data_IF_081485430529
#
_entry.id   IF_081485430529
#
_cell.length_a   1.000
_cell.length_b   1.000
_cell.length_c   1.000
_cell.angle_alpha   90.00
_cell.angle_beta   90.00
_cell.angle_gamma   90.00
#
_symmetry.space_group_name_H-M   'P 1'
#
loop_
_entity.id
_entity.type
_entity.pdbx_description
1 polymer ?
#
# COMPACT_ATOMS: atom_id res chain seq x y z
N UNK A 1 -69.72 19.33 14.13
CA UNK A 1 -68.58 19.58 13.65
C UNK A 1 -67.29 18.56 13.62
N UNK A 2 -67.11 18.44 12.81
CA UNK A 2 -65.83 17.43 12.43
C UNK A 2 -64.60 18.02 12.21
N UNK A 3 -64.10 17.35 12.67
CA UNK A 3 -61.83 17.92 11.97
C UNK A 3 -61.58 16.81 12.05
N UNK A 4 -60.85 16.49 11.08
CA UNK A 4 -60.00 15.40 10.76
C UNK A 4 -58.48 15.07 11.96
N UNK A 5 -57.85 14.16 12.01
CA UNK A 5 -56.87 14.05 12.33
C UNK A 5 -56.33 12.74 11.96
N UNK A 6 -55.05 12.51 10.39
CA UNK A 6 -54.77 11.63 9.85
C UNK A 6 -52.75 10.96 10.47
N UNK A 7 -53.09 10.03 10.53
CA UNK A 7 -51.43 9.30 10.52
C UNK A 7 -50.72 8.79 11.11
N UNK A 8 -50.57 7.27 11.46
CA UNK A 8 -49.82 6.65 12.31
C UNK A 8 -48.40 6.11 11.90
N UNK A 9 -47.34 6.66 12.33
CA UNK A 9 -46.12 6.28 11.66
C UNK A 9 -46.08 4.56 11.74
N UNK A 10 -44.79 4.31 10.23
CA UNK A 10 -44.60 2.73 10.08
C UNK A 10 -43.09 2.74 9.73
N UNK A 11 -42.33 1.93 10.47
CA UNK A 11 -40.57 1.88 10.73
C UNK A 11 -40.41 1.48 9.38
N UNK A 12 -38.88 2.09 9.54
CA UNK A 12 -38.20 1.62 8.43
C UNK A 12 -37.90 -0.03 8.23
N UNK A 13 -37.53 -0.50 9.44
CA UNK A 13 -36.78 -1.76 9.99
C UNK A 13 -37.65 -3.11 9.66
N UNK A 14 -38.27 -3.42 7.62
CA UNK A 14 -38.42 -4.68 7.70
C UNK A 14 -38.42 -5.52 6.23
N UNK A 15 -37.80 -6.44 6.20
CA UNK A 15 -37.14 -7.46 4.98
C UNK A 15 -38.42 -7.38 4.23
N UNK A 16 -38.26 -7.24 2.36
CA UNK A 16 -39.18 -7.57 1.73
C UNK A 16 -39.16 -8.80 0.63
N UNK A 17 -39.86 -9.73 0.92
CA UNK A 17 -39.79 -11.05 0.33
C UNK A 17 -40.53 -11.07 -0.98
N UNK A 18 -39.70 -11.24 -1.70
CA UNK A 18 -39.90 -10.74 -3.50
C UNK A 18 -41.28 -12.50 -3.00
N UNK A 19 -42.09 -12.33 -4.05
CA UNK A 19 -42.91 -13.58 -4.28
C UNK A 19 -42.72 -14.12 -5.64
N UNK A 20 -42.40 -15.09 -5.77
CA UNK A 20 -42.64 -15.79 -7.44
C UNK A 20 -43.73 -15.91 -7.84
N UNK A 21 -44.42 -15.37 -9.17
CA UNK A 21 -45.52 -16.19 -9.63
C UNK A 21 -44.82 -15.98 -11.22
N UNK A 22 -44.88 -17.15 -11.56
CA UNK A 22 -44.90 -18.21 -13.20
C UNK A 22 -46.08 -17.69 -13.93
N UNK A 23 -45.84 -17.67 -15.35
CA UNK A 23 -46.56 -17.54 -16.51
C UNK A 23 -45.90 -17.98 -17.98
N UNK A 24 -46.16 -18.66 -18.39
CA UNK A 24 -45.67 -19.07 -19.53
C UNK A 24 -45.73 -18.53 -21.19
N UNK A 25 -44.59 -18.80 -21.54
CA UNK A 25 -44.38 -18.38 -23.28
C UNK A 25 -45.24 -18.42 -24.15
N UNK A 26 -45.34 -18.05 -25.16
CA UNK A 26 -44.53 -18.46 -26.61
C UNK A 26 -43.12 -17.92 -27.56
N UNK A 27 -42.73 -18.62 -28.10
CA UNK A 27 -41.74 -18.44 -29.18
C UNK A 27 -41.66 -17.18 -30.14
N UNK A 28 -40.75 -16.89 -30.56
CA UNK A 28 -40.30 -15.61 -31.25
C UNK A 28 -38.57 -15.90 -31.92
N UNK A 29 -38.39 -16.10 -33.08
CA UNK A 29 -36.72 -16.11 -33.63
C UNK A 29 -36.50 -14.65 -33.56
N UNK A 30 -34.93 -14.16 -33.00
CA UNK A 30 -34.64 -13.36 -33.10
C UNK A 30 -32.60 -13.91 -33.26
N UNK A 31 -32.22 -14.31 -34.43
CA UNK A 31 -31.03 -14.39 -34.02
C UNK A 31 -29.70 -13.10 -34.07
N UNK A 32 -29.81 -12.62 -32.45
CA UNK A 32 -28.72 -11.59 -32.39
C UNK A 32 -27.28 -11.97 -31.77
N UNK A 33 -26.32 -12.65 -32.05
CA UNK A 33 -25.13 -12.48 -32.00
C UNK A 33 -24.77 -11.51 -31.55
N UNK A 34 -24.99 -11.34 -29.95
CA UNK A 34 -24.11 -10.54 -29.22
C UNK A 34 -22.80 -10.53 -29.16
N UNK A 35 -21.94 -10.15 -30.44
CA UNK A 35 -20.48 -10.32 -30.10
C UNK A 35 -19.91 -9.52 -28.43
N UNK A 36 -19.55 -10.48 -27.88
CA UNK A 36 -18.96 -10.51 -27.02
C UNK A 36 -17.49 -10.21 -27.03
N UNK A 37 -17.47 -8.82 -27.49
CA UNK A 37 -15.99 -7.94 -27.30
C UNK A 37 -15.76 -8.15 -25.90
N UNK A 38 -15.13 -8.83 -25.24
CA UNK A 38 -14.41 -8.34 -24.05
C UNK A 38 -12.94 -7.64 -24.57
N UNK A 39 -13.14 -6.51 -25.49
CA UNK A 39 -12.20 -5.44 -25.19
C UNK A 39 -11.52 -5.37 -24.22
N UNK A 40 -9.96 -5.43 -24.48
CA UNK A 40 -9.05 -5.69 -23.65
C UNK A 40 -9.62 -3.50 -22.94
N UNK A 41 -9.84 -3.60 -22.22
CA UNK A 41 -9.55 -2.40 -21.02
C UNK A 41 -8.20 -2.20 -21.14
N UNK A 42 -7.11 -1.46 -22.33
CA UNK A 42 -6.14 -0.82 -21.81
C UNK A 42 -6.18 -0.55 -20.45
N UNK A 43 -5.24 -0.56 -19.29
CA UNK A 43 -5.17 0.22 -18.32
C UNK A 43 -5.38 1.90 -18.70
N UNK A 44 -5.74 2.74 -19.44
CA UNK A 44 -5.90 4.10 -19.12
C UNK A 44 -5.77 4.00 -17.82
N UNK A 45 -4.83 4.81 -17.40
CA UNK A 45 -4.59 5.21 -16.15
C UNK A 45 -5.47 6.14 -16.28
N UNK A 46 -6.87 6.10 -15.24
CA UNK A 46 -7.78 7.84 -15.01
C UNK A 46 -7.65 8.40 -14.93
N UNK A 47 -7.54 9.64 -15.86
CA UNK A 47 -6.59 10.99 -15.54
C UNK A 47 -7.64 11.11 -13.97
N UNK A 48 -6.80 11.85 -12.89
CA UNK A 48 -7.33 12.24 -11.44
C UNK A 48 -7.73 13.62 -11.48
N UNK A 49 -8.18 14.18 -10.08
CA UNK A 49 -8.73 15.00 -10.13
C UNK A 49 -7.86 16.34 -10.59
N UNK A 50 -8.15 17.20 -11.41
CA UNK A 50 -7.07 18.49 -11.35
C UNK A 50 -7.05 19.61 -10.53
N UNK A 51 -5.77 19.27 -9.27
CA UNK A 51 -5.62 20.24 -8.50
C UNK A 51 -5.72 21.55 -8.94
N UNK A 52 -4.48 22.12 -10.04
CA UNK A 52 -4.02 23.14 -10.33
C UNK A 52 -3.81 22.93 -11.74
N UNK A 53 -4.02 23.95 -12.73
CA UNK A 53 -3.09 23.80 -13.57
C UNK A 53 -2.71 25.35 -14.80
N UNK A 54 -1.70 25.08 -15.11
CA UNK A 54 -1.02 26.52 -15.59
C UNK A 54 -0.85 25.87 -17.05
N UNK A 55 -0.46 26.77 -18.28
CA UNK A 55 -0.10 26.57 -19.58
C UNK A 55 1.05 25.55 -19.95
N UNK A 56 1.98 25.38 -18.99
CA UNK A 56 2.84 24.53 -18.91
C UNK A 56 2.61 22.96 -18.45
N UNK A 57 1.78 22.88 -16.83
CA UNK A 57 1.62 22.00 -16.37
C UNK A 57 0.73 21.58 -15.96
N UNK A 58 0.02 20.43 -15.73
CA UNK A 58 -1.10 19.91 -14.75
C UNK A 58 -0.70 19.40 -13.99
N UNK A 59 -1.62 19.67 -12.83
CA UNK A 59 -0.83 18.96 -11.39
C UNK A 59 -2.69 18.22 -10.69
N UNK A 60 -2.32 16.99 -10.71
CA UNK A 60 -4.00 16.28 -10.70
C UNK A 60 -3.27 14.94 -9.57
N UNK A 61 -4.36 14.50 -9.10
CA UNK A 61 -4.56 13.25 -8.09
C UNK A 61 -3.78 12.00 -8.89
N UNK A 62 -3.00 11.39 -8.21
CA UNK A 62 -2.13 10.07 -9.10
C UNK A 62 -2.65 9.16 -8.05
N UNK A 63 -3.44 7.74 -9.45
CA UNK A 63 -3.34 6.65 -8.51
C UNK A 63 -4.94 6.55 -7.94
N UNK A 64 -4.73 5.50 -7.24
CA UNK A 64 -5.77 5.46 -6.84
C UNK A 64 -5.91 5.82 -5.17
N UNK A 65 -7.46 5.87 -4.31
CA UNK A 65 -7.50 6.86 -2.78
C UNK A 65 -6.25 6.13 -2.12
N UNK A 66 -5.84 6.56 -1.03
CA UNK A 66 -5.11 6.28 -0.37
C UNK A 66 -5.76 5.17 0.74
N UNK A 67 -5.21 3.96 1.20
CA UNK A 67 -5.80 2.69 2.31
C UNK A 67 -6.25 4.00 3.46
N UNK A 68 -7.48 3.52 3.94
CA UNK A 68 -7.60 4.39 5.40
C UNK A 68 -6.62 4.56 6.39
N UNK A 69 -6.02 3.35 6.63
CA UNK A 69 -4.73 3.27 7.65
C UNK A 69 -3.80 4.20 6.90
N UNK A 70 -3.45 4.45 6.07
CA UNK A 70 -2.33 5.59 5.52
C UNK A 70 -3.48 7.28 5.68
N UNK A 71 -4.61 6.97 5.35
CA UNK A 71 -5.11 8.33 5.34
C UNK A 71 -5.16 8.88 6.94
N UNK A 72 -5.67 7.92 8.12
CA UNK A 72 -5.82 7.77 9.65
C UNK A 72 -4.62 8.74 9.59
N UNK A 73 -3.36 7.76 9.63
CA UNK A 73 -1.75 7.88 9.88
C UNK A 73 -1.12 9.50 9.75
N UNK A 74 -2.04 10.22 8.06
CA UNK A 74 -1.60 11.86 7.86
C UNK A 74 -2.54 12.54 8.38
N UNK A 75 -3.36 11.92 9.02
CA UNK A 75 -4.71 12.98 9.57
C UNK A 75 -4.30 12.97 10.84
N UNK A 76 -3.58 11.80 11.90
CA UNK A 76 -3.53 11.88 12.94
C UNK A 76 -1.77 11.56 13.78
N UNK A 77 -0.68 11.97 12.58
CA UNK A 77 0.48 12.05 12.57
C UNK A 77 0.35 13.54 13.68
N UNK A 78 1.17 13.23 14.98
CA UNK A 78 1.38 14.32 15.63
C UNK A 78 3.19 14.38 15.33
N UNK A 79 3.91 14.13 14.68
CA UNK A 79 5.12 14.00 14.42
C UNK A 79 5.80 14.29 13.04
N UNK A 80 7.15 14.14 12.73
CA UNK A 80 8.00 13.89 11.70
C UNK A 80 6.91 12.87 10.69
N UNK A 81 6.77 13.07 9.44
CA UNK A 81 6.56 11.71 8.26
C UNK A 81 7.20 12.07 6.94
N UNK A 82 7.12 11.20 6.62
CA UNK A 82 7.92 11.10 5.34
C UNK A 82 7.22 9.61 4.33
N UNK A 83 7.65 10.26 3.15
CA UNK A 83 6.79 8.37 2.33
C UNK A 83 7.78 8.88 1.30
N UNK A 84 8.04 7.70 0.48
CA UNK A 84 8.38 7.16 -0.31
C UNK A 84 7.49 6.41 -1.91
N UNK A 85 8.09 5.95 -2.60
CA UNK A 85 7.71 5.20 -3.79
C UNK A 85 8.53 4.22 -4.33
N UNK A 86 9.08 3.15 -4.35
CA UNK A 86 9.74 2.23 -5.10
C UNK A 86 9.70 2.17 -6.06
N UNK A 87 10.13 1.76 -7.45
CA UNK A 87 9.70 1.46 -9.17
C UNK A 87 9.55 0.27 -9.15
N UNK A 88 9.16 -0.74 -7.80
CA UNK A 88 8.57 -2.18 -7.52
C UNK A 88 6.76 -1.97 -7.83
N UNK A 89 6.55 -0.53 -7.97
CA UNK A 89 4.87 -0.16 -7.41
C UNK A 89 4.45 -0.36 -6.22
N UNK A 90 5.21 -0.24 -5.49
CA UNK A 90 4.97 0.11 -3.85
C UNK A 90 5.06 1.69 -3.22
N UNK A 91 4.25 1.85 -2.12
CA UNK A 91 4.80 3.19 -1.68
C UNK A 91 4.64 2.64 -0.38
N UNK A 92 5.57 3.34 0.54
CA UNK A 92 5.18 3.37 1.82
C UNK A 92 5.54 4.87 2.49
N UNK A 93 4.92 4.58 3.78
CA UNK A 93 4.97 5.77 4.79
C UNK A 93 6.21 6.03 6.15
N UNK A 94 6.42 6.52 6.48
CA UNK A 94 6.88 6.42 7.80
C UNK A 94 6.17 7.23 8.91
N UNK A 95 5.79 6.70 10.11
CA UNK A 95 4.90 7.94 10.92
C UNK A 95 5.84 7.35 12.24
N UNK A 96 6.37 7.67 13.13
CA UNK A 96 6.83 7.25 14.38
C UNK A 96 8.02 5.59 14.23
N UNK A 97 6.94 4.89 14.73
CA UNK A 97 7.75 3.42 14.19
C UNK A 97 6.82 2.50 13.46
N UNK A 98 6.25 2.99 12.64
CA UNK A 98 5.22 2.19 11.52
C UNK A 98 5.87 2.76 10.52
N UNK A 99 6.17 1.51 9.70
CA UNK A 99 6.15 1.78 8.10
C UNK A 99 4.84 1.39 7.48
N UNK A 100 3.56 1.75 6.93
CA UNK A 100 2.53 1.47 6.19
C UNK A 100 3.01 1.48 4.38
N UNK A 101 3.35 -0.06 4.29
CA UNK A 101 3.25 0.08 2.48
C UNK A 101 2.02 -0.32 1.96
N UNK A 102 1.97 -0.02 0.56
CA UNK A 102 0.74 -0.01 -0.14
C UNK A 102 0.67 0.00 -1.36
N UNK A 103 0.23 -0.87 -2.80
CA UNK A 103 0.82 -0.92 -3.74
C UNK A 103 -0.04 0.68 -4.36
N UNK A 104 0.97 0.57 -5.40
CA UNK A 104 0.65 2.07 -6.03
C UNK A 104 -1.17 1.82 -6.91
N UNK A 105 -0.79 0.68 -7.73
CA UNK A 105 -1.82 0.27 -8.35
C UNK A 105 -2.55 -0.91 -8.12
N UNK A 106 -3.96 -0.90 -8.10
CA UNK A 106 -5.02 -1.62 -7.95
C UNK A 106 -4.29 -2.98 -8.61
N UNK A 107 -3.29 -4.54 -7.99
CA UNK A 107 -3.11 -5.39 -9.20
C UNK A 107 -4.72 -5.96 -9.58
N UNK A 108 -4.10 -6.44 -11.15
CA UNK A 108 -5.37 -7.10 -12.09
C UNK A 108 -6.14 -8.08 -11.44
N UNK A 109 -5.65 -9.23 -10.50
CA UNK A 109 -6.18 -9.49 -9.48
C UNK A 109 -7.29 -9.17 -8.81
N UNK A 110 -8.35 -9.67 -8.86
CA UNK A 110 -9.40 -9.48 -7.16
C UNK A 110 -8.49 -9.84 -5.91
N UNK A 111 -7.81 -10.98 -5.93
CA UNK A 111 -7.20 -11.73 -4.87
C UNK A 111 -6.14 -10.62 -4.13
N UNK A 112 -5.84 -9.57 -5.17
CA UNK A 112 -4.16 -8.98 -4.82
C UNK A 112 -4.57 -7.79 -3.48
N UNK A 113 -3.86 -7.81 -2.68
CA UNK A 113 -3.78 -7.14 -1.16
C UNK A 113 -3.93 -5.48 -1.43
N UNK A 114 -5.70 -5.03 -1.59
CA UNK A 114 -5.79 -3.47 -1.54
C UNK A 114 -5.47 -2.81 -0.06
N UNK A 115 -5.44 -3.55 0.84
CA UNK A 115 -5.21 -2.77 2.34
C UNK A 115 -3.46 -2.68 2.50
N UNK A 116 -3.09 -1.54 3.07
CA UNK A 116 -1.72 -1.14 3.16
C UNK A 116 -1.54 -2.36 4.62
N UNK A 117 -0.31 -3.11 4.26
CA UNK A 117 0.38 -3.01 5.35
C UNK A 117 1.14 -2.35 6.41
N UNK A 118 1.35 -2.72 7.53
CA UNK A 118 1.88 -2.35 8.62
C UNK A 118 3.25 -3.24 9.24
N UNK A 119 4.33 -2.31 9.29
CA UNK A 119 5.51 -3.14 9.81
C UNK A 119 6.14 -2.08 11.22
N UNK A 120 7.08 -2.80 11.55
CA UNK A 120 7.42 -2.13 13.10
C UNK A 120 8.39 -1.95 12.92
N UNK A 121 9.37 -0.36 12.46
CA UNK A 121 10.53 -0.27 12.63
C UNK A 121 11.51 -0.84 13.85
N UNK A 122 12.69 -1.23 13.86
CA UNK A 122 13.25 -0.98 14.87
C UNK A 122 13.41 -0.11 16.29
N UNK A 123 13.47 -0.45 17.60
CA UNK A 123 13.68 0.80 18.20
C UNK A 123 14.85 1.60 18.32
N UNK A 124 14.42 2.61 18.39
CA UNK A 124 15.79 4.00 18.47
C UNK A 124 15.03 5.01 19.25
N UNK A 125 15.98 6.02 19.54
CA UNK A 125 15.52 6.98 19.86
C UNK A 125 15.26 8.23 18.86
N UNK A 126 16.06 8.07 17.87
CA UNK A 126 16.11 9.20 16.90
C UNK A 126 14.86 9.13 15.68
N UNK A 127 14.54 10.26 15.12
CA UNK A 127 13.56 9.85 14.31
C UNK A 127 13.46 9.00 12.92
N UNK A 128 12.48 7.78 12.83
CA UNK A 128 12.88 7.30 11.60
C UNK A 128 12.36 8.03 10.42
N UNK A 129 13.02 7.82 9.19
CA UNK A 129 12.76 8.47 8.05
C UNK A 129 12.30 6.91 6.59
N UNK A 130 11.58 7.77 5.67
CA UNK A 130 11.14 6.21 4.69
C UNK A 130 12.50 6.30 4.03
N UNK A 131 13.27 7.48 4.04
CA UNK A 131 15.15 7.14 3.06
C UNK A 131 15.77 6.44 3.62
N UNK A 132 15.40 5.28 4.96
CA UNK A 132 16.15 4.44 5.51
C UNK A 132 15.30 3.16 5.28
N UNK A 133 14.42 2.95 4.39
CA UNK A 133 13.33 1.74 4.03
C UNK A 133 13.07 1.92 2.73
N UNK A 134 13.48 0.49 2.08
CA UNK A 134 13.23 -0.05 1.00
C UNK A 134 12.59 -1.44 0.64
N UNK A 135 11.61 -1.19 -0.68
CA UNK A 135 10.92 -2.35 -0.51
C UNK A 135 11.58 -2.52 -2.06
N UNK A 136 11.12 -4.36 -1.87
CA UNK A 136 12.41 -4.61 -3.36
C UNK A 136 11.39 -6.03 -3.21
N UNK A 137 11.65 -6.60 -4.74
CA UNK A 137 10.70 -8.20 -4.97
C UNK A 137 11.97 -8.55 -4.83
N UNK A 138 11.79 -9.84 -4.04
CA UNK A 138 12.67 -11.14 -4.52
C UNK A 138 12.17 -11.88 -5.69
N UNK A 139 12.84 -12.80 -6.63
CA UNK A 139 12.69 -13.61 -7.60
C UNK A 139 11.76 -14.49 -6.57
N UNK A 140 10.76 -14.88 -7.52
CA UNK A 140 9.45 -15.82 -7.28
C UNK A 140 8.70 -15.38 -6.44
N UNK A 141 8.70 -13.96 -5.71
CA UNK A 141 7.96 -13.53 -4.24
C UNK A 141 6.57 -13.10 -5.09
N UNK A 142 5.39 -13.37 -4.75
CA UNK A 142 3.99 -12.73 -4.62
C UNK A 142 3.91 -11.34 -3.94
N UNK A 143 4.59 -10.67 -2.97
CA UNK A 143 4.86 -10.02 -2.27
C UNK A 143 6.23 -9.36 -1.83
N UNK A 144 6.60 -7.98 -2.12
CA UNK A 144 7.90 -7.38 -1.88
C UNK A 144 7.98 -7.48 -0.10
N UNK A 145 9.72 -7.87 -0.34
CA UNK A 145 10.26 -7.85 1.13
C UNK A 145 10.80 -5.88 1.04
N UNK A 146 10.78 -6.03 2.31
CA UNK A 146 10.81 -5.00 3.10
C UNK A 146 12.62 -4.70 3.83
N UNK A 147 13.01 -4.05 4.05
CA UNK A 147 13.96 -3.46 4.92
C UNK A 147 13.89 -2.41 5.49
N UNK A 148 14.08 -1.90 6.87
CA UNK A 148 14.08 -0.78 7.38
C UNK A 148 14.95 -0.67 8.77
N UNK A 149 15.53 0.45 8.47
CA UNK A 149 16.91 0.66 8.89
C UNK A 149 16.82 1.86 10.15
N UNK A 150 17.08 1.39 11.48
CA UNK A 150 17.20 2.87 12.46
C UNK A 150 18.36 3.75 12.01
N UNK A 151 18.44 4.88 12.49
CA UNK A 151 19.39 6.16 12.66
C UNK A 151 20.73 5.71 13.05
N UNK A 152 20.50 5.03 14.13
CA UNK A 152 21.83 4.65 14.44
C UNK A 152 22.44 2.79 14.15
N UNK A 153 21.72 2.71 12.84
CA UNK A 153 22.40 1.35 12.41
C UNK A 153 21.58 0.11 12.56
N UNK A 154 20.39 0.26 13.21
CA UNK A 154 19.96 -1.07 13.60
C UNK A 154 18.92 -1.46 12.26
N UNK A 155 19.41 -2.75 11.72
CA UNK A 155 18.86 -3.33 10.48
C UNK A 155 17.75 -4.32 10.76
N UNK A 156 16.59 -3.73 10.03
CA UNK A 156 15.26 -4.92 10.23
C UNK A 156 14.87 -5.26 8.93
N UNK A 157 14.77 -6.66 8.51
CA UNK A 157 14.63 -7.04 7.39
C UNK A 157 13.18 -8.13 7.72
N UNK A 158 12.48 -8.00 6.65
CA UNK A 158 11.10 -8.82 6.43
C UNK A 158 11.08 -9.12 5.11
N UNK A 159 11.00 -10.91 4.99
CA UNK A 159 11.16 -11.58 4.03
C UNK A 159 9.95 -11.36 2.96
N UNK A 160 8.63 -10.36 3.59
CA UNK A 160 7.53 -9.94 2.86
C UNK A 160 6.70 -9.33 3.79
N UNK A 161 6.33 -8.00 3.05
CA UNK A 161 5.43 -7.13 4.62
C UNK A 161 4.47 -7.77 4.56
N UNK A 162 3.58 -9.26 4.24
CA UNK A 162 2.89 -9.68 4.49
C UNK A 162 2.89 -10.74 5.95
N UNK A 163 3.83 -10.54 6.37
CA UNK A 163 4.72 -11.56 7.47
C UNK A 163 5.06 -10.58 8.39
N UNK A 164 4.30 -9.88 9.37
CA UNK A 164 5.05 -8.43 9.94
C UNK A 164 5.86 -9.14 11.20
N UNK A 165 5.42 -10.12 11.92
CA UNK A 165 6.06 -10.99 12.88
C UNK A 165 7.48 -11.88 12.38
N UNK A 166 7.68 -11.54 11.02
CA UNK A 166 8.87 -12.95 10.72
C UNK A 166 9.83 -12.15 10.28
N UNK A 167 10.77 -11.58 10.57
CA UNK A 167 11.91 -10.69 10.67
C UNK A 167 13.07 -11.01 11.22
N UNK A 168 14.59 -10.80 10.71
CA UNK A 168 15.66 -10.62 10.82
C UNK A 168 16.36 -9.66 11.62
N UNK A 169 17.02 -9.78 12.56
CA UNK A 169 17.64 -7.74 12.85
C UNK A 169 19.53 -7.85 12.66
N UNK A 170 20.00 -7.05 12.30
CA UNK A 170 21.56 -7.51 12.98
C UNK A 170 21.77 -5.81 12.88
N UNK A 171 23.09 -5.18 13.58
CA UNK A 171 23.47 -4.18 13.82
C UNK A 171 24.43 -3.51 13.10
N UNK A 172 24.43 -3.15 12.55
CA UNK A 172 25.68 -2.49 11.41
C UNK A 172 27.49 -1.82 12.36
N UNK A 173 27.14 -2.18 13.89
CA UNK A 173 28.35 -1.24 14.47
C UNK A 173 28.43 0.17 13.97
N UNK A 174 28.01 1.46 13.41
CA UNK A 174 28.34 2.52 13.26
C UNK A 174 28.91 3.16 14.65
N UNK A 175 29.56 2.79 15.22
CA UNK A 175 30.83 3.65 16.21
C UNK A 175 29.78 4.86 16.11
N UNK A 176 28.72 5.31 16.47
CA UNK A 176 28.35 6.37 16.79
C UNK A 176 27.88 7.43 15.41
N UNK A 177 27.97 6.96 14.32
CA UNK A 177 27.37 7.62 13.22
C UNK A 177 25.88 7.36 13.14
N UNK A 178 25.29 8.42 12.20
CA UNK A 178 23.85 8.26 11.97
C UNK A 178 23.85 7.64 10.20
N UNK A 179 22.77 6.88 10.58
CA UNK A 179 22.36 6.66 9.09
C UNK A 179 21.47 7.86 8.10
N UNK A 180 21.70 7.79 6.72
CA UNK A 180 21.70 8.65 6.03
C UNK A 180 20.83 8.33 5.12
N UNK A 181 21.05 7.28 4.13
CA UNK A 181 20.56 7.09 2.93
C UNK A 181 20.43 5.39 2.63
N UNK A 182 19.38 4.87 2.97
CA UNK A 182 19.32 3.44 2.44
C UNK A 182 18.64 3.30 0.77
N UNK A 183 19.70 2.48 -0.02
CA UNK A 183 19.67 2.61 -1.53
C UNK A 183 19.92 1.19 -2.54
N UNK A 184 19.01 0.54 -3.35
CA UNK A 184 19.37 -0.39 -3.90
C UNK A 184 20.53 -0.18 -4.91
N UNK A 185 21.18 -1.42 -5.06
CA UNK A 185 22.38 -1.67 -5.62
C UNK A 185 22.55 -3.07 -6.11
N UNK A 186 23.40 -3.48 -7.77
CA UNK A 186 23.15 -4.40 -8.50
C UNK A 186 23.56 -5.88 -7.67
N UNK A 187 24.33 -5.73 -6.15
CA UNK A 187 24.84 -6.79 -5.61
C UNK A 187 24.13 -6.62 -4.02
N UNK A 188 22.88 -6.14 -4.09
CA UNK A 188 22.19 -5.68 -2.67
C UNK A 188 21.70 -4.44 -2.49
N UNK A 189 22.21 -3.84 -0.87
CA UNK A 189 21.73 -2.90 -0.97
C UNK A 189 22.81 -1.81 0.06
N UNK A 190 22.83 -0.71 -0.19
CA UNK A 190 23.73 0.04 0.44
C UNK A 190 23.12 1.09 1.32
N UNK A 191 23.43 1.39 2.81
CA UNK A 191 23.75 1.96 3.36
C UNK A 191 24.36 2.86 3.78
N UNK A 192 24.16 4.69 3.58
CA UNK A 192 25.00 5.30 3.56
C UNK A 192 24.48 5.91 4.86
N UNK A 193 25.91 6.84 5.57
CA UNK A 193 25.61 7.50 7.09
C UNK A 193 26.33 9.12 6.46
N UNK A 194 25.92 9.61 7.97
CA UNK A 194 26.21 11.19 7.64
C UNK A 194 27.45 12.02 7.03
N UNK A 195 28.18 10.64 7.52
CA UNK A 195 29.88 11.09 7.59
C UNK A 195 30.30 10.51 6.13
N UNK A 196 29.59 10.20 5.24
CA UNK A 196 30.02 9.59 4.25
C UNK A 196 30.63 7.96 4.40
N UNK A 197 30.31 7.35 5.41
CA UNK A 197 30.75 5.94 4.93
C UNK A 197 29.50 5.38 4.72
N UNK A 198 30.14 3.87 4.02
CA UNK A 198 28.85 3.09 3.18
C UNK A 198 28.84 1.46 3.09
N UNK A 199 28.15 1.28 3.58
CA UNK A 199 27.78 -0.30 3.87
C UNK A 199 27.01 -0.58 3.45
N UNK A 200 27.50 -2.18 3.03
CA UNK A 200 26.99 -3.18 2.34
C UNK A 200 25.99 -3.94 2.93
N UNK A 201 24.35 -4.25 2.61
CA UNK A 201 23.49 -4.65 3.59
C UNK A 201 23.17 -5.99 2.50
N UNK A 202 23.41 -7.37 2.54
CA UNK A 202 22.96 -8.28 2.26
C UNK A 202 21.52 -9.46 2.85
N UNK A 203 20.60 -9.67 1.86
CA UNK A 203 19.25 -10.36 2.42
C UNK A 203 19.39 -11.57 1.66
N UNK A 204 19.06 -12.82 2.78
CA UNK A 204 19.19 -13.77 2.18
C UNK A 204 17.63 -14.93 2.36
N UNK A 205 16.80 -15.44 2.15
CA UNK A 205 15.85 -16.22 2.12
C UNK A 205 16.13 -17.82 2.52
N UNK A 206 16.94 -18.16 2.99
CA UNK A 206 17.24 -19.74 2.94
C UNK A 206 16.70 -20.13 3.67
N UNK A 207 15.66 -20.56 4.33
CA UNK A 207 14.80 -21.17 5.55
C UNK A 207 14.30 -20.29 6.11
N UNK A 208 15.10 -19.25 7.11
CA UNK A 208 14.81 -18.07 7.60
C UNK A 208 15.37 -16.57 7.46
N UNK A 209 14.35 -15.52 7.49
CA UNK A 209 14.74 -14.31 6.87
C UNK A 209 16.30 -14.03 7.41
N UNK A 210 17.34 -13.46 6.57
CA UNK A 210 18.48 -13.68 7.32
C UNK A 210 18.57 -11.91 6.64
N UNK A 211 19.86 -11.47 6.96
CA UNK A 211 20.59 -10.00 6.52
C UNK A 211 22.19 -9.88 7.62
N UNK A 212 22.57 -9.55 6.76
CA UNK A 212 24.04 -9.21 6.97
C UNK A 212 24.70 -8.15 6.56
N UNK A 213 25.24 -6.81 7.32
CA UNK A 213 25.89 -5.68 7.33
C UNK A 213 27.70 -6.79 7.85
#
# INVERSE_FOLDING_TARGET
MEYNSSGGLRSPFSPRVRQSIGGRRPLGHGSAKKNQSKFMQSIEQQAGDVIYKTPLSTIETFGMPLPVLVTETLTFASGDVSVRMSPCGWCWIVAGRRVLAWPREMAVSPAAPTAARELTLPQTDLAHKADLVVLFYEEGAQMPSCIGVSPEGVVRYWASVGSEGAYADVSCELAGQECDRLTEASDGLLLATTTCTLVRITTSKEGRPSVVC
#
